data_IF_339880488134
#
_entry.id   IF_339880488134
#
_cell.length_a   1.000
_cell.length_b   1.000
_cell.length_c   1.000
_cell.angle_alpha   90.00
_cell.angle_beta   90.00
_cell.angle_gamma   90.00
#
_symmetry.space_group_name_H-M   'P 1'
#
loop_
_entity.id
_entity.type
_entity.pdbx_description
1 polymer ?
#
# COMPACT_ATOMS: atom_id res chain seq x y z
N UNK A 1 -36.71 14.92 2.20
CA UNK A 1 -35.56 14.47 3.18
C UNK A 1 -33.72 14.88 2.32
N UNK A 2 -34.08 14.82 1.25
CA UNK A 2 -32.49 14.80 0.70
C UNK A 2 -31.91 16.59 0.90
N UNK A 3 -32.67 17.67 0.46
CA UNK A 3 -32.54 18.59 0.81
C UNK A 3 -31.97 19.19 2.25
N UNK A 4 -32.51 18.71 3.06
CA UNK A 4 -31.58 19.25 4.67
C UNK A 4 -30.58 18.53 5.06
N UNK A 5 -30.04 17.25 4.49
CA UNK A 5 -29.12 16.44 3.99
C UNK A 5 -27.90 17.28 3.79
N UNK A 6 -27.97 18.06 2.56
CA UNK A 6 -27.13 18.62 1.48
C UNK A 6 -26.65 20.21 1.87
N UNK A 7 -27.31 20.43 3.15
CA UNK A 7 -26.84 21.44 4.00
C UNK A 7 -26.31 21.52 5.44
N UNK A 8 -25.97 19.97 5.33
CA UNK A 8 -24.66 19.67 6.50
C UNK A 8 -23.35 19.17 5.87
N UNK A 9 -22.21 20.20 6.85
CA UNK A 9 -21.09 19.93 5.83
C UNK A 9 -20.30 18.71 5.41
N UNK A 10 -19.92 18.34 4.40
CA UNK A 10 -19.29 17.16 3.35
C UNK A 10 -18.49 16.19 4.82
N UNK A 11 -17.55 16.98 5.95
CA UNK A 11 -16.84 16.64 6.70
C UNK A 11 -17.55 16.09 8.00
N UNK A 12 -19.15 16.65 8.26
CA UNK A 12 -19.70 16.21 9.47
C UNK A 12 -20.72 14.87 8.94
N UNK A 13 -21.00 14.96 7.57
CA UNK A 13 -21.26 13.80 6.69
C UNK A 13 -20.24 12.44 6.96
N UNK A 14 -19.48 12.20 6.65
CA UNK A 14 -18.06 11.88 6.90
C UNK A 14 -17.98 11.11 8.05
N UNK A 15 -17.60 12.07 9.20
CA UNK A 15 -17.44 11.52 10.98
C UNK A 15 -19.02 10.92 11.39
N UNK A 16 -20.22 11.36 10.63
CA UNK A 16 -21.50 10.19 11.36
C UNK A 16 -21.31 8.97 10.51
N UNK A 17 -21.23 8.87 9.15
CA UNK A 17 -20.68 7.70 8.06
C UNK A 17 -19.60 6.51 9.09
N UNK A 18 -18.47 7.19 9.47
CA UNK A 18 -17.58 6.55 10.16
C UNK A 18 -17.84 6.17 11.26
N UNK A 19 -18.58 6.99 12.35
CA UNK A 19 -19.15 6.44 13.33
C UNK A 19 -20.34 5.41 13.35
N UNK A 20 -20.99 5.34 12.46
CA UNK A 20 -22.20 4.36 12.02
C UNK A 20 -21.19 2.85 12.16
N UNK A 21 -20.41 3.16 10.79
CA UNK A 21 -19.73 2.11 10.06
C UNK A 21 -18.69 1.03 11.22
N UNK A 22 -17.74 2.13 11.85
CA UNK A 22 -17.09 1.55 13.08
C UNK A 22 -17.52 1.32 14.24
N UNK A 23 -19.18 1.71 14.82
CA UNK A 23 -20.17 1.09 15.56
C UNK A 23 -20.74 -0.49 15.19
N UNK A 24 -20.98 -0.62 14.16
CA UNK A 24 -21.73 -1.87 13.65
C UNK A 24 -20.39 -2.79 13.78
N UNK A 25 -18.87 -2.59 12.87
CA UNK A 25 -17.97 -3.33 13.29
C UNK A 25 -17.42 -3.70 14.28
N UNK A 26 -17.85 -2.83 15.17
CA UNK A 26 -17.78 -3.49 16.61
C UNK A 26 -19.02 -4.14 17.60
N UNK A 27 -19.84 -4.74 16.77
CA UNK A 27 -20.73 -5.45 17.69
C UNK A 27 -20.45 -6.78 18.24
N UNK A 28 -21.20 -7.08 19.13
CA UNK A 28 -20.67 -8.90 19.47
C UNK A 28 -20.53 -9.75 18.29
N UNK A 29 -19.94 -10.61 18.45
CA UNK A 29 -20.19 -11.50 17.74
C UNK A 29 -20.93 -12.29 16.92
N UNK A 30 -21.98 -12.58 17.77
CA UNK A 30 -23.37 -12.79 17.58
C UNK A 30 -23.82 -12.08 16.23
N UNK A 31 -24.12 -10.89 16.50
CA UNK A 31 -24.66 -9.67 15.89
C UNK A 31 -23.67 -9.52 14.49
N UNK A 32 -22.34 -9.41 14.54
CA UNK A 32 -21.97 -9.42 13.64
C UNK A 32 -21.56 -10.23 12.46
N UNK A 33 -22.18 -11.25 12.74
CA UNK A 33 -22.28 -12.77 11.73
C UNK A 33 -23.70 -12.65 11.14
N UNK A 34 -24.61 -12.08 11.58
CA UNK A 34 -25.56 -11.41 11.34
C UNK A 34 -25.35 -10.62 10.07
N UNK A 35 -25.04 -9.95 10.44
CA UNK A 35 -24.43 -8.80 9.52
C UNK A 35 -23.44 -9.33 8.10
N UNK A 36 -22.67 -10.27 8.64
CA UNK A 36 -21.74 -10.82 7.45
C UNK A 36 -22.25 -11.76 6.57
N UNK A 37 -22.97 -12.52 7.59
CA UNK A 37 -23.23 -14.17 6.96
C UNK A 37 -22.65 -15.34 7.24
N UNK A 38 -23.03 -16.02 6.30
CA UNK A 38 -22.34 -17.40 6.61
C UNK A 38 -20.85 -17.10 6.42
N UNK A 39 -19.72 -17.99 7.26
CA UNK A 39 -18.58 -17.84 6.98
C UNK A 39 -18.06 -18.24 5.88
N UNK A 40 -17.51 -16.73 5.39
CA UNK A 40 -16.70 -17.21 3.95
C UNK A 40 -15.32 -17.84 4.07
N UNK A 41 -14.77 -19.37 3.14
CA UNK A 41 -14.19 -19.75 2.91
C UNK A 41 -13.81 -20.61 1.51
N UNK A 42 -12.23 -20.20 1.56
CA UNK A 42 -12.04 -20.20 0.07
C UNK A 42 -10.64 -20.73 0.43
N UNK A 43 -10.28 -22.10 -0.69
CA UNK A 43 -8.72 -22.23 -0.87
C UNK A 43 -8.61 -22.51 0.77
N UNK A 44 -8.96 -23.23 1.51
CA UNK A 44 -8.93 -23.79 2.82
C UNK A 44 -8.64 -22.60 4.21
N UNK A 45 -8.75 -21.13 3.90
CA UNK A 45 -9.16 -19.92 4.80
C UNK A 45 -10.40 -19.82 4.42
N UNK A 46 -10.30 -18.97 5.87
CA UNK A 46 -12.00 -18.45 6.19
C UNK A 46 -11.35 -16.83 6.86
N UNK A 47 -12.51 -15.90 5.99
CA UNK A 47 -12.01 -14.53 6.25
C UNK A 47 -12.72 -14.01 7.74
N UNK A 48 -11.87 -13.15 7.77
CA UNK A 48 -12.06 -12.79 9.14
C UNK A 48 -13.60 -11.72 9.40
N UNK A 49 -13.86 -12.10 10.17
CA UNK A 49 -15.31 -11.33 10.42
C UNK A 49 -15.84 -10.49 10.02
N UNK A 50 -14.86 -9.36 11.00
CA UNK A 50 -15.03 -7.59 10.82
C UNK A 50 -15.09 -7.68 9.29
N UNK A 51 -13.79 -8.12 8.52
CA UNK A 51 -13.84 -8.13 7.18
C UNK A 51 -14.57 -8.19 5.96
N UNK A 52 -15.08 -9.61 6.87
CA UNK A 52 -16.42 -9.95 5.75
C UNK A 52 -17.90 -8.90 6.03
N UNK A 53 -17.77 -8.99 7.20
CA UNK A 53 -18.74 -7.61 7.73
C UNK A 53 -18.55 -6.34 7.16
N UNK A 54 -17.58 -6.03 7.11
CA UNK A 54 -17.04 -4.67 6.38
C UNK A 54 -17.77 -5.17 4.86
N UNK A 55 -16.96 -5.77 3.89
CA UNK A 55 -17.42 -5.99 2.62
C UNK A 55 -18.86 -6.25 2.11
N UNK A 56 -19.88 -6.96 3.18
CA UNK A 56 -20.88 -7.11 3.15
C UNK A 56 -21.59 -5.34 3.27
N UNK A 57 -21.24 -4.65 4.16
CA UNK A 57 -21.79 -2.97 4.65
C UNK A 57 -21.58 -2.59 3.39
N UNK A 58 -20.58 -2.22 2.76
CA UNK A 58 -19.68 -2.06 1.62
C UNK A 58 -20.41 -2.18 -0.19
N UNK A 59 -21.00 -3.59 -0.04
CA UNK A 59 -21.78 -4.06 -1.17
C UNK A 59 -23.35 -3.48 -0.82
N UNK A 60 -24.20 -3.55 -0.03
CA UNK A 60 -24.99 -3.11 0.59
C UNK A 60 -25.28 -0.88 0.12
N UNK A 61 -24.02 -0.45 0.41
CA UNK A 61 -23.57 1.10 -0.27
C UNK A 61 -24.13 0.85 -1.52
N UNK A 62 -23.52 -0.13 -2.42
CA UNK A 62 -23.20 -0.20 -3.88
C UNK A 62 -21.99 0.01 -4.16
N UNK A 63 -20.89 0.04 -3.65
CA UNK A 63 -19.29 0.12 -3.20
C UNK A 63 -18.63 -0.97 -3.44
N UNK A 64 -19.12 -1.99 -4.21
CA UNK A 64 -18.55 -3.47 -4.56
C UNK A 64 -17.00 -3.29 -5.65
N UNK A 65 -16.69 -1.91 -6.06
CA UNK A 65 -15.53 -2.34 -6.97
C UNK A 65 -14.92 -0.28 -6.61
N UNK A 66 -13.50 -0.79 -7.06
CA UNK A 66 -12.69 0.81 -7.01
C UNK A 66 -12.58 1.38 -7.76
N UNK A 67 -12.92 0.65 -9.18
CA UNK A 67 -13.07 1.53 -10.52
C UNK A 67 -14.20 2.48 -10.39
N UNK A 68 -14.32 3.38 -11.14
CA UNK A 68 -15.38 4.21 -11.35
C UNK A 68 -15.22 4.52 -13.08
N UNK A 69 -16.80 5.27 -13.83
CA UNK A 69 -16.92 5.70 -14.74
C UNK A 69 -15.64 6.56 -15.42
N UNK A 70 -15.85 7.49 -14.27
CA UNK A 70 -13.93 8.21 -14.63
C UNK A 70 -12.71 8.27 -13.44
N UNK A 71 -11.87 8.77 -13.91
CA UNK A 71 -10.42 8.46 -12.48
C UNK A 71 -10.73 9.57 -11.31
N UNK A 72 -11.32 10.78 -11.50
CA UNK A 72 -11.49 11.45 -10.87
C UNK A 72 -12.61 10.85 -9.68
N UNK A 73 -13.73 9.90 -10.24
CA UNK A 73 -14.63 9.90 -9.80
C UNK A 73 -13.80 8.57 -8.37
N UNK A 74 -13.28 7.98 -8.87
CA UNK A 74 -12.47 6.61 -8.00
C UNK A 74 -11.68 7.24 -7.39
N UNK A 75 -10.59 8.26 -7.75
CA UNK A 75 -10.07 8.95 -6.39
C UNK A 75 -10.69 9.83 -5.14
N UNK A 76 -11.60 10.52 -5.43
CA UNK A 76 -12.40 10.86 -4.29
C UNK A 76 -13.39 9.94 -4.01
N UNK A 77 -13.76 8.82 -4.77
CA UNK A 77 -14.37 7.48 -3.77
C UNK A 77 -13.26 6.73 -3.00
N UNK A 78 -12.30 6.77 -3.13
CA UNK A 78 -10.69 6.17 -2.43
C UNK A 78 -10.79 6.88 -0.92
N UNK A 79 -10.70 8.68 -1.35
CA UNK A 79 -10.18 9.52 -0.69
C UNK A 79 -11.69 9.62 0.80
N UNK A 80 -12.83 9.17 0.36
CA UNK A 80 -14.04 9.19 1.30
C UNK A 80 -14.30 7.49 1.76
N UNK A 81 -13.63 6.77 1.11
CA UNK A 81 -13.14 5.61 1.84
C UNK A 81 -12.53 5.21 3.02
N UNK A 82 -11.43 5.83 2.69
CA UNK A 82 -9.96 5.81 3.79
C UNK A 82 -10.88 6.90 4.52
N UNK A 83 -11.52 8.05 4.81
CA UNK A 83 -11.81 8.57 6.23
C UNK A 83 -12.85 7.78 7.19
N UNK A 84 -13.49 7.00 6.31
CA UNK A 84 -14.67 6.21 6.81
C UNK A 84 -14.56 5.63 7.67
N UNK A 85 -13.38 4.81 7.40
CA UNK A 85 -12.58 4.21 7.83
C UNK A 85 -11.07 4.46 8.72
N UNK A 86 -10.87 5.23 8.72
CA UNK A 86 -10.33 6.13 9.25
C UNK A 86 -9.60 5.76 11.02
N UNK A 87 -10.86 5.19 11.84
CA UNK A 87 -10.73 5.54 12.99
C UNK A 87 -10.50 6.73 13.99
N UNK A 88 -9.69 6.55 15.44
CA UNK A 88 -8.87 7.59 15.62
C UNK A 88 -8.05 8.46 15.28
N UNK A 89 -7.40 7.84 14.31
CA UNK A 89 -5.99 8.04 13.92
C UNK A 89 -4.77 7.76 14.75
N UNK A 90 -4.03 8.41 14.08
CA UNK A 90 -2.44 8.08 15.06
C UNK A 90 -1.69 9.15 15.11
N UNK A 91 -1.67 9.54 16.03
CA UNK A 91 -1.07 10.86 17.05
C UNK A 91 0.41 10.24 17.64
N UNK A 92 1.19 11.67 17.63
CA UNK A 92 2.30 11.25 18.45
C UNK A 92 3.41 11.37 17.06
N UNK A 93 2.98 12.16 15.73
CA UNK A 93 4.15 11.82 14.75
C UNK A 93 4.04 13.44 14.28
N UNK A 94 5.08 14.21 14.10
CA UNK A 94 5.57 15.71 13.45
C UNK A 94 5.43 15.23 11.43
N UNK A 95 4.16 16.06 11.09
CA UNK A 95 4.64 16.06 9.31
C UNK A 95 4.11 17.20 9.06
N UNK A 96 5.66 17.20 8.18
CA UNK A 96 5.79 18.37 7.16
C UNK A 96 5.84 18.59 5.96
N UNK A 97 5.22 19.36 5.16
CA UNK A 97 5.35 19.11 3.55
C UNK A 97 7.08 19.05 2.96
N UNK A 98 7.44 18.35 2.07
CA UNK A 98 8.54 17.93 1.29
C UNK A 98 8.44 18.55 -0.23
N UNK A 99 9.11 18.54 -0.55
CA UNK A 99 9.60 18.39 -2.47
C UNK A 99 10.46 17.91 -2.16
N UNK A 100 10.26 16.95 -3.48
CA UNK A 100 10.88 16.15 -3.66
C UNK A 100 11.72 16.82 -5.35
N UNK A 101 12.82 16.75 -6.62
CA UNK A 101 13.16 17.02 -7.13
C UNK A 101 13.50 15.76 -7.98
N UNK A 102 12.66 15.95 -9.18
CA UNK A 102 12.62 14.78 -10.47
C UNK A 102 12.84 15.51 -11.48
N UNK A 103 13.32 14.47 -12.51
CA UNK A 103 13.01 15.13 -13.76
C UNK A 103 12.06 15.34 -14.86
N UNK A 104 10.83 15.22 -13.96
CA UNK A 104 9.61 15.94 -14.82
C UNK A 104 9.28 16.90 -13.65
N UNK A 105 10.25 17.54 -12.89
CA UNK A 105 9.93 18.62 -12.23
C UNK A 105 9.54 18.33 -10.45
N UNK A 106 9.07 19.29 -9.66
CA UNK A 106 8.64 19.11 -8.49
C UNK A 106 7.80 18.26 -7.45
N UNK A 107 8.25 16.93 -7.28
CA UNK A 107 6.85 16.10 -6.61
C UNK A 107 6.55 16.56 -5.28
N UNK A 108 5.13 16.61 -4.65
CA UNK A 108 5.17 16.52 -3.35
C UNK A 108 5.28 15.80 -2.78
N UNK A 109 5.77 15.62 -1.16
CA UNK A 109 6.21 14.70 -0.19
C UNK A 109 5.64 14.94 1.02
N UNK A 110 5.35 14.05 2.05
CA UNK A 110 4.81 14.30 2.97
C UNK A 110 6.02 13.52 4.17
N UNK A 111 6.48 14.52 4.95
CA UNK A 111 7.58 13.71 5.75
C UNK A 111 7.38 13.77 7.09
N UNK A 112 7.15 12.51 7.68
CA UNK A 112 6.65 12.29 9.12
C UNK A 112 7.59 11.60 9.48
N UNK A 113 7.81 12.14 11.00
CA UNK A 113 8.92 11.73 12.13
C UNK A 113 8.34 11.58 13.25
N UNK A 114 8.44 10.58 14.43
CA UNK A 114 8.23 10.39 15.57
C UNK A 114 8.45 11.47 16.47
N UNK A 115 7.06 11.90 17.33
CA UNK A 115 7.46 13.08 18.27
C UNK A 115 8.80 12.38 18.87
N UNK A 116 9.49 13.55 19.71
CA UNK A 116 10.81 13.22 20.38
C UNK A 116 11.61 12.49 19.89
N UNK A 117 12.06 12.22 18.67
CA UNK A 117 13.10 12.25 17.89
C UNK A 117 13.34 13.12 16.70
N UNK A 118 14.82 13.32 17.83
CA UNK A 118 15.61 14.69 16.70
C UNK A 118 16.95 13.85 16.32
N UNK A 119 17.90 12.96 16.63
CA UNK A 119 18.43 12.44 15.61
C UNK A 119 17.95 11.96 14.76
N UNK A 120 19.10 11.54 13.59
CA UNK A 120 18.92 10.96 12.33
C UNK A 120 18.83 9.03 12.70
N UNK A 121 17.56 8.86 11.87
CA UNK A 121 17.17 7.71 11.93
C UNK A 121 17.03 7.03 10.43
N UNK A 122 16.46 5.45 10.30
CA UNK A 122 16.31 5.44 9.19
C UNK A 122 15.14 5.75 8.39
N UNK A 123 14.80 6.00 7.10
CA UNK A 123 13.88 6.71 6.00
C UNK A 123 13.66 5.98 5.32
N UNK A 124 11.78 5.46 5.00
CA UNK A 124 11.51 4.79 4.81
C UNK A 124 10.82 5.56 3.41
N UNK A 125 11.48 5.46 2.39
CA UNK A 125 10.56 6.36 0.97
C UNK A 125 9.50 5.23 0.71
N UNK A 126 8.50 6.24 0.84
CA UNK A 126 6.95 5.18 0.81
C UNK A 126 6.21 6.06 -0.23
N UNK A 127 5.75 4.84 -1.21
CA UNK A 127 4.95 5.00 -2.46
C UNK A 127 3.67 4.45 -2.46
N UNK A 128 2.72 5.27 -2.33
CA UNK A 128 1.55 4.99 -2.75
C UNK A 128 0.68 3.76 -3.10
N UNK A 129 -0.12 2.87 -2.40
CA UNK A 129 -1.09 2.20 -3.46
C UNK A 129 -2.31 2.53 -4.24
N UNK A 130 -2.79 2.38 -5.29
CA UNK A 130 -4.12 2.61 -6.06
C UNK A 130 -4.05 2.27 -7.53
N UNK A 131 -3.09 1.49 -7.92
CA UNK A 131 -3.17 1.22 -9.41
C UNK A 131 -2.62 2.18 -10.04
N UNK A 132 -1.76 3.27 -10.03
CA UNK A 132 -1.18 4.12 -10.33
C UNK A 132 -2.35 5.20 -10.67
N UNK A 133 -3.31 4.62 -10.79
CA UNK A 133 -4.32 6.15 -10.90
C UNK A 133 -4.92 6.41 -9.97
N UNK A 134 -5.31 6.29 -8.97
CA UNK A 134 -5.71 6.34 -7.52
C UNK A 134 -4.81 6.43 -6.34
N UNK A 135 -4.95 7.29 -4.99
CA UNK A 135 -4.40 7.50 -4.07
C UNK A 135 -3.54 8.86 -3.99
N UNK A 136 -3.03 9.38 -3.04
CA UNK A 136 -2.46 10.46 -2.68
C UNK A 136 -1.56 10.54 -0.97
N UNK A 137 -0.81 11.53 -0.73
CA UNK A 137 -0.41 11.39 0.57
C UNK A 137 -1.92 11.29 1.62
N UNK A 138 -2.82 11.80 1.49
CA UNK A 138 -4.04 12.08 2.13
C UNK A 138 -4.18 10.73 2.76
N UNK A 139 -4.89 9.73 1.23
CA UNK A 139 -5.73 8.56 1.32
C UNK A 139 -4.30 7.40 2.44
N UNK A 140 -3.27 7.65 2.38
CA UNK A 140 -2.12 7.20 3.03
C UNK A 140 -1.43 7.43 4.07
N UNK A 141 -2.11 8.51 4.67
CA UNK A 141 -0.95 9.52 5.79
C UNK A 141 -1.42 8.84 7.02
N UNK A 142 -2.55 8.38 7.40
CA UNK A 142 -2.46 7.28 8.22
C UNK A 142 -1.43 6.00 8.56
N UNK A 143 -1.51 5.58 7.17
CA UNK A 143 -0.57 4.12 7.58
C UNK A 143 0.92 4.42 7.33
N UNK A 144 1.31 6.07 7.04
CA UNK A 144 2.40 6.22 7.66
C UNK A 144 2.67 6.89 8.81
N UNK A 145 1.95 7.28 9.22
CA UNK A 145 2.26 7.68 10.37
C UNK A 145 2.38 6.17 11.41
N UNK A 146 1.20 5.28 11.35
CA UNK A 146 1.46 4.05 11.90
C UNK A 146 2.78 3.47 11.88
N UNK A 147 3.35 3.79 10.85
CA UNK A 147 4.71 3.06 10.03
C UNK A 147 6.09 3.65 10.83
N UNK A 148 5.72 5.31 10.90
CA UNK A 148 6.55 5.99 11.27
C UNK A 148 6.71 5.78 13.01
N UNK A 149 5.69 5.54 13.53
CA UNK A 149 5.87 5.99 14.91
C UNK A 149 5.67 4.61 15.43
N UNK A 150 5.12 3.42 14.98
CA UNK A 150 5.44 1.97 15.71
C UNK A 150 6.62 1.25 15.37
N UNK A 151 7.02 1.75 13.95
CA UNK A 151 8.54 1.12 13.73
C UNK A 151 10.01 2.20 14.33
N UNK A 152 9.32 3.25 14.87
CA UNK A 152 9.99 4.21 15.57
C UNK A 152 11.68 5.07 14.16
N UNK A 153 10.78 5.18 13.18
CA UNK A 153 11.40 5.75 11.62
C UNK A 153 11.06 6.79 11.13
N UNK A 154 11.99 7.30 10.34
CA UNK A 154 10.73 8.67 9.49
C UNK A 154 10.66 8.17 8.55
N UNK A 155 9.49 8.49 7.69
CA UNK A 155 8.94 8.03 6.15
C UNK A 155 8.71 9.32 5.57
N UNK A 156 9.08 9.33 4.49
CA UNK A 156 8.89 10.19 3.21
C UNK A 156 8.15 10.07 2.33
N UNK A 157 6.67 9.91 2.18
CA UNK A 157 5.94 9.59 1.40
C UNK A 157 5.67 10.41 0.27
N UNK A 158 5.73 10.04 -0.89
CA UNK A 158 6.05 10.60 -2.21
C UNK A 158 4.47 10.32 -3.25
N UNK A 159 4.25 11.77 -3.16
CA UNK A 159 3.12 12.08 -4.22
C UNK A 159 3.32 11.77 -6.08
N UNK A 160 3.41 10.33 -6.29
CA UNK A 160 3.87 11.00 -7.81
C UNK A 160 2.86 11.08 -8.85
N UNK A 161 3.28 11.00 -10.27
CA UNK A 161 2.70 11.25 -11.43
C UNK A 161 1.20 10.17 -11.39
N UNK A 162 0.24 10.08 -11.61
CA UNK A 162 -0.63 9.18 -11.53
C UNK A 162 -1.26 9.29 -13.54
N UNK A 163 -1.84 7.82 -13.73
CA UNK A 163 -2.33 7.73 -14.87
C UNK A 163 -3.89 8.23 -14.55
N UNK A 164 -4.31 8.55 -15.98
CA UNK A 164 -4.02 8.27 -17.27
C UNK A 164 -3.56 9.46 -17.82
N UNK A 165 -3.32 10.65 -17.02
CA UNK A 165 -2.65 11.88 -17.24
C UNK A 165 -1.39 11.62 -17.93
N UNK A 166 -0.72 10.70 -16.71
CA UNK A 166 0.93 10.00 -17.24
C UNK A 166 0.82 9.01 -16.88
N UNK A 167 0.52 8.48 -18.65
CA UNK A 167 0.55 6.87 -17.97
C UNK A 167 2.12 6.34 -18.12
N UNK A 168 2.16 4.44 -17.76
CA UNK A 168 3.72 4.08 -17.42
C UNK A 168 4.71 4.73 -18.55
N UNK A 169 5.71 5.36 -18.43
CA UNK A 169 6.66 4.60 -17.49
C UNK A 169 6.39 5.99 -16.49
N UNK A 170 5.72 6.75 -16.35
CA UNK A 170 6.11 8.14 -15.50
C UNK A 170 5.75 7.99 -13.97
N UNK A 171 5.07 6.77 -13.50
CA UNK A 171 5.14 6.67 -12.04
C UNK A 171 6.46 6.25 -11.40
N UNK A 172 7.06 5.01 -12.42
CA UNK A 172 8.19 4.41 -12.10
C UNK A 172 9.48 5.19 -12.28
N UNK A 173 9.70 5.88 -13.29
CA UNK A 173 10.67 7.49 -12.98
C UNK A 173 10.57 8.00 -12.12
N UNK A 174 9.32 8.22 -11.78
CA UNK A 174 9.24 9.51 -10.16
C UNK A 174 9.60 8.94 -9.02
N UNK A 175 9.08 7.42 -9.42
CA UNK A 175 9.76 6.70 -7.53
C UNK A 175 11.31 6.74 -7.84
N UNK A 176 11.96 6.27 -8.89
CA UNK A 176 13.33 5.87 -9.01
C UNK A 176 13.84 8.01 -8.61
N UNK A 177 13.76 8.86 -9.12
CA UNK A 177 14.31 9.82 -9.30
C UNK A 177 13.87 10.60 -7.83
N UNK A 178 12.71 10.18 -6.91
CA UNK A 178 12.45 10.61 -5.91
C UNK A 178 13.77 9.99 -4.65
N UNK A 179 13.70 8.72 -4.91
CA UNK A 179 15.10 8.08 -4.43
C UNK A 179 16.18 8.65 -4.23
N UNK A 180 16.84 8.81 -5.79
CA UNK A 180 18.18 9.28 -5.86
C UNK A 180 18.06 10.76 -5.30
N UNK A 181 17.13 11.80 -5.49
CA UNK A 181 16.53 12.87 -4.61
C UNK A 181 16.96 12.83 -2.80
N UNK A 182 16.24 11.45 -2.55
CA UNK A 182 16.20 11.41 -1.28
C UNK A 182 18.32 10.60 -0.95
N UNK A 183 19.04 9.96 -1.38
CA UNK A 183 19.82 9.57 -0.96
C UNK A 183 21.07 10.73 -1.53
N UNK A 184 20.79 11.93 -2.11
CA UNK A 184 21.66 12.92 -2.50
C UNK A 184 21.23 14.00 -0.90
N UNK A 185 20.10 13.88 -0.30
CA UNK A 185 19.38 15.02 0.59
C UNK A 185 19.20 14.39 1.82
N UNK A 186 19.93 12.79 2.57
CA UNK A 186 19.65 12.12 3.32
C UNK A 186 20.11 13.10 4.77
N UNK A 187 20.48 14.01 5.33
CA UNK A 187 20.27 14.28 5.99
C UNK A 187 19.60 15.72 6.18
N UNK A 188 19.46 16.55 5.45
CA UNK A 188 18.38 17.63 5.57
C UNK A 188 17.44 16.92 5.86
N UNK A 189 16.92 15.32 5.53
CA UNK A 189 15.74 14.74 5.65
C UNK A 189 15.72 13.91 7.02
N UNK A 190 16.92 14.22 8.05
CA UNK A 190 17.33 13.92 8.67
C UNK A 190 17.45 12.20 9.38
N UNK A 191 18.31 11.88 8.38
CA UNK A 191 18.45 10.40 7.58
C UNK A 191 20.26 10.86 7.42
N UNK A 192 20.69 9.10 6.50
CA UNK A 192 21.80 9.01 6.42
C UNK A 192 21.70 8.40 5.26
N UNK A 193 22.83 8.53 3.91
CA UNK A 193 22.70 7.77 2.74
C UNK A 193 22.84 6.31 3.08
N UNK A 194 23.31 5.79 4.18
CA UNK A 194 23.43 4.74 4.53
C UNK A 194 22.23 3.82 5.16
N UNK A 195 20.90 4.43 5.38
CA UNK A 195 20.25 4.48 6.10
C UNK A 195 18.44 4.27 5.40
N UNK A 196 18.62 3.99 4.16
CA UNK A 196 17.33 4.82 3.53
C UNK A 196 17.03 3.65 3.00
N UNK A 197 15.53 3.48 3.12
CA UNK A 197 14.92 2.03 2.95
C UNK A 197 13.68 2.41 2.21
N UNK A 198 12.87 1.45 1.35
CA UNK A 198 11.99 1.90 0.57
C UNK A 198 10.70 0.92 0.66
N UNK A 199 9.14 1.63 0.26
CA UNK A 199 8.37 0.70 0.54
C UNK A 199 7.01 1.50 -0.31
N UNK A 200 5.89 0.51 -0.11
CA UNK A 200 4.77 0.62 -0.44
C UNK A 200 4.10 -0.44 -0.14
N UNK A 201 2.71 -0.26 -0.71
CA UNK A 201 1.58 -1.03 -0.52
C UNK A 201 0.99 -1.20 -2.19
N UNK A 202 0.23 -2.22 -2.62
CA UNK A 202 -0.17 -2.47 -4.03
C UNK A 202 0.77 -2.45 -5.31
N UNK A 203 0.04 -0.92 -6.14
CA UNK A 203 1.09 -0.61 -6.95
C UNK A 203 2.06 -0.08 -6.75
N UNK A 204 2.35 0.84 -5.41
CA UNK A 204 3.22 1.44 -4.52
C UNK A 204 4.23 0.28 -4.44
N UNK A 205 3.63 -0.55 -4.00
CA UNK A 205 4.84 -1.94 -3.64
C UNK A 205 5.69 -2.34 -5.11
N UNK A 206 5.07 -1.97 -5.68
CA UNK A 206 5.97 -2.47 -7.55
C UNK A 206 6.63 -1.01 -7.26
N UNK A 207 6.14 -0.19 -7.29
CA UNK A 207 7.41 0.83 -7.36
C UNK A 207 8.75 0.76 -6.28
N UNK A 208 8.70 0.70 -5.43
CA UNK A 208 9.37 0.17 -4.39
C UNK A 208 10.50 -0.99 -4.50
N UNK A 209 10.26 -2.13 -5.59
CA UNK A 209 10.61 -3.17 -6.30
C UNK A 209 11.00 -2.74 -6.98
N UNK A 210 10.82 -1.71 -8.40
CA UNK A 210 11.03 -0.88 -9.19
C UNK A 210 12.48 -0.23 -8.84
N UNK A 211 12.30 0.83 -7.45
CA UNK A 211 13.58 1.19 -7.24
C UNK A 211 14.52 0.51 -6.49
N UNK A 212 14.44 -0.57 -5.75
CA UNK A 212 15.35 -0.94 -5.50
C UNK A 212 16.49 -2.10 -6.55
N UNK A 213 15.52 -2.71 -7.67
CA UNK A 213 16.11 -3.06 -9.00
C UNK A 213 17.02 -2.29 -9.60
N UNK A 214 16.44 -0.81 -10.14
CA UNK A 214 16.99 -0.13 -10.76
C UNK A 214 17.98 0.32 -9.75
N UNK A 215 18.43 0.65 -8.64
CA UNK A 215 19.53 1.01 -7.79
C UNK A 215 20.90 -0.31 -7.89
N UNK A 216 20.52 -1.29 -8.32
CA UNK A 216 21.45 -2.47 -8.40
C UNK A 216 22.23 -2.58 -9.63
N UNK A 217 20.63 -2.37 -10.33
CA UNK A 217 20.82 -1.77 -12.05
C UNK A 217 22.32 -1.13 -12.72
N UNK A 218 21.92 0.37 -11.66
CA UNK A 218 22.72 1.42 -11.98
C UNK A 218 23.73 1.58 -11.25
N UNK A 219 24.05 0.91 -10.12
CA UNK A 219 25.02 1.06 -9.26
C UNK A 219 24.98 2.62 -8.38
N UNK A 220 23.55 2.30 -8.04
CA UNK A 220 23.18 3.47 -6.78
C UNK A 220 23.35 2.69 -5.44
N UNK A 221 23.82 3.49 -4.71
CA UNK A 221 23.41 3.13 -3.01
C UNK A 221 21.91 1.95 -2.90
N UNK A 222 21.90 1.03 -2.78
CA UNK A 222 20.67 -0.12 -2.45
C UNK A 222 20.05 0.27 -1.14
N UNK A 223 18.90 0.15 -1.71
CA UNK A 223 18.00 0.92 -0.15
C UNK A 223 18.43 -0.69 0.71
N UNK A 224 18.87 0.06 2.56
CA UNK A 224 18.91 -1.03 3.43
C UNK A 224 17.99 -2.23 3.37
N UNK A 225 16.33 -1.64 2.94
CA UNK A 225 15.16 -2.72 2.98
C UNK A 225 14.22 -2.29 1.78
N UNK A 226 13.61 -3.01 1.61
CA UNK A 226 12.08 -2.80 0.70
C UNK A 226 10.94 -3.40 1.61
N UNK A 227 10.19 -2.64 2.06
CA UNK A 227 9.07 -3.06 2.65
C UNK A 227 7.92 -3.26 1.23
N UNK A 228 7.50 -4.54 1.14
CA UNK A 228 6.20 -4.64 0.10
C UNK A 228 5.05 -5.32 0.37
N UNK A 229 4.22 -4.17 0.89
CA UNK A 229 2.99 -5.04 1.46
C UNK A 229 1.95 -5.14 0.16
N UNK A 230 1.73 -6.54 0.05
CA UNK A 230 0.74 -7.21 -1.00
C UNK A 230 1.07 -6.61 -2.42
N UNK A 231 1.86 -6.83 -2.99
CA UNK A 231 3.09 -5.80 -4.38
C UNK A 231 1.91 -6.50 -5.83
N UNK A 232 1.78 -5.85 -6.25
CA UNK A 232 1.75 -6.23 -7.99
C UNK A 232 3.29 -6.37 -8.29
N UNK A 233 3.21 -7.41 -8.71
CA UNK A 233 4.22 -8.18 -9.62
C UNK A 233 4.65 -8.67 -10.90
N UNK A 234 3.34 -8.81 -11.16
CA UNK A 234 3.68 -9.62 -13.11
C UNK A 234 2.49 -9.19 -13.43
N UNK A 235 2.26 -7.83 -14.12
CA UNK A 235 1.20 -7.65 -15.17
C UNK A 235 0.97 -8.31 -16.50
N UNK A 236 1.59 -9.85 -16.63
CA UNK A 236 1.38 -10.18 -18.27
C UNK A 236 0.98 -11.45 -17.27
N UNK A 237 0.83 -12.48 -16.25
CA UNK A 237 -0.05 -14.01 -16.03
C UNK A 237 -1.15 -13.56 -15.40
N UNK A 238 -2.01 -14.16 -15.46
CA UNK A 238 -2.83 -14.54 -14.89
C UNK A 238 -2.87 -15.55 -14.05
N UNK A 239 -2.83 -15.73 -12.49
CA UNK A 239 -2.50 -16.87 -11.59
C UNK A 239 -3.68 -17.19 -10.83
N UNK A 240 -3.61 -18.23 -10.12
CA UNK A 240 -4.76 -19.01 -9.53
C UNK A 240 -5.71 -18.07 -8.36
N UNK A 241 -4.62 -17.33 -7.64
CA UNK A 241 -4.99 -16.18 -6.73
C UNK A 241 -6.11 -15.56 -7.01
N UNK A 242 -6.07 -14.85 -8.47
CA UNK A 242 -6.40 -13.82 -9.65
C UNK A 242 -7.93 -15.00 -9.74
N UNK A 243 -8.01 -15.83 -9.95
CA UNK A 243 -9.26 -16.64 -10.65
C UNK A 243 -10.48 -16.50 -9.03
N UNK A 244 -9.81 -16.66 -8.32
CA UNK A 244 -10.50 -17.22 -6.23
C UNK A 244 -10.67 -16.23 -6.22
N UNK A 245 -10.14 -14.73 -6.42
CA UNK A 245 -9.97 -13.96 -5.38
C UNK A 245 -10.29 -12.55 -5.99
N UNK A 246 -10.50 -12.30 -7.64
CA UNK A 246 -10.88 -11.96 -8.45
C UNK A 246 -12.32 -10.81 -8.25
N UNK A 247 -13.13 -11.54 -7.28
CA UNK A 247 -14.47 -10.87 -7.15
C UNK A 247 -15.07 -11.02 -5.74
N UNK A 248 -15.51 -9.40 -4.88
CA UNK A 248 -16.19 -9.74 -4.28
C UNK A 248 -15.10 -9.98 -2.99
N UNK A 249 -14.28 -9.41 -3.26
CA UNK A 249 -13.03 -8.96 -2.06
C UNK A 249 -12.07 -7.62 -2.00
N UNK A 250 -13.25 -7.05 -2.08
CA UNK A 250 -12.08 -5.73 -2.56
C UNK A 250 -11.62 -5.20 -3.64
N UNK A 251 -10.85 -5.81 -3.61
CA UNK A 251 -10.11 -5.58 -5.22
C UNK A 251 -10.55 -6.86 -6.56
N UNK A 252 -11.41 -6.15 -7.57
CA UNK A 252 -12.00 -7.06 -8.65
C UNK A 252 -11.08 -7.10 -9.81
N UNK A 253 -11.44 -8.40 -10.50
CA UNK A 253 -10.58 -8.54 -11.78
C UNK A 253 -11.16 -7.06 -12.70
N UNK A 254 -12.22 -6.83 -13.07
CA UNK A 254 -12.14 -5.42 -13.55
C UNK A 254 -11.65 -4.21 -12.96
N UNK A 255 -11.55 -4.48 -12.00
CA UNK A 255 -10.87 -3.15 -10.94
C UNK A 255 -9.17 -3.08 -11.63
N UNK A 256 -8.96 -4.16 -11.62
CA UNK A 256 -7.41 -4.47 -11.83
C UNK A 256 -7.11 -4.53 -13.66
N UNK A 257 -8.02 -5.15 -14.41
CA UNK A 257 -8.50 -4.15 -16.10
C UNK A 257 -8.28 -2.98 -16.18
N UNK A 258 -9.49 -2.06 -14.91
CA UNK A 258 -9.53 -0.80 -15.65
C UNK A 258 -8.35 -0.31 -15.37
N UNK A 259 -7.73 -0.69 -13.90
CA UNK A 259 -5.77 0.03 -13.60
C UNK A 259 -5.75 0.10 -14.99
N UNK A 260 -5.16 -1.01 -15.84
CA UNK A 260 -3.99 -1.51 -16.30
C UNK A 260 -4.97 -0.48 -17.71
N UNK A 261 -5.83 -0.33 -18.23
CA UNK A 261 -6.49 0.08 -18.95
C UNK A 261 -6.17 1.70 -18.77
N UNK A 262 -5.91 2.15 -17.89
CA UNK A 262 -5.78 3.66 -17.81
C UNK A 262 -3.84 3.43 -17.62
N UNK A 263 -3.12 2.59 -17.06
CA UNK A 263 -1.83 2.61 -16.83
C UNK A 263 -1.11 2.48 -17.79
N UNK A 264 -1.60 1.37 -18.67
CA UNK A 264 -0.56 0.63 -19.50
C UNK A 264 -1.56 -0.02 -20.83
N UNK A 265 -1.90 0.82 -21.63
CA UNK A 265 -3.02 0.28 -22.56
C UNK A 265 -2.63 -0.72 -23.41
N UNK A 266 -1.27 -0.81 -23.80
CA UNK A 266 -0.82 -1.51 -24.51
C UNK A 266 -0.54 -3.05 -23.57
N UNK A 267 -1.11 -4.07 -24.39
CA UNK A 267 -0.92 -4.94 -23.50
C UNK A 267 0.19 -5.99 -23.49
N UNK A 268 1.31 -5.65 -24.99
CA UNK A 268 2.45 -6.29 -25.46
C UNK A 268 3.38 -5.61 -24.29
N UNK A 269 3.27 -4.32 -23.82
CA UNK A 269 3.99 -3.61 -23.05
C UNK A 269 4.35 -3.94 -21.81
N UNK A 270 2.95 -4.60 -21.02
CA UNK A 270 3.26 -4.83 -19.45
C UNK A 270 4.09 -6.05 -19.28
N UNK A 271 4.94 -6.41 -19.93
CA UNK A 271 5.97 -7.36 -19.86
C UNK A 271 7.08 -6.22 -19.27
N UNK A 272 7.33 -5.08 -19.55
CA UNK A 272 8.51 -4.30 -18.63
C UNK A 272 8.20 -4.81 -17.34
N UNK A 273 9.62 -4.81 -16.90
CA UNK A 273 10.14 -5.12 -15.90
C UNK A 273 9.83 -4.08 -14.62
N UNK A 274 9.91 -2.99 -15.24
CA UNK A 274 9.18 -1.70 -14.35
C UNK A 274 7.78 -1.78 -13.88
N UNK A 275 7.09 -2.66 -14.84
CA UNK A 275 5.53 -3.29 -14.33
C UNK A 275 5.73 -3.95 -13.94
N UNK A 276 6.25 -5.23 -14.55
CA UNK A 276 6.67 -6.57 -13.98
C UNK A 276 7.64 -7.37 -13.81
N UNK A 277 7.69 -6.47 -12.80
CA UNK A 277 9.36 -6.91 -11.42
C UNK A 277 9.59 -8.01 -11.52
N UNK A 278 8.80 -8.98 -11.55
CA UNK A 278 8.80 -10.71 -11.35
C UNK A 278 8.86 -11.17 -12.96
N UNK A 279 9.43 -10.67 -13.51
CA UNK A 279 10.52 -10.94 -14.69
C UNK A 279 11.79 -10.26 -14.96
N UNK A 280 11.86 -9.65 -14.08
CA UNK A 280 13.67 -9.42 -14.12
C UNK A 280 14.25 -10.99 -13.94
N UNK A 281 15.24 -11.19 -14.77
CA UNK A 281 15.95 -12.57 -14.69
C UNK A 281 17.12 -12.33 -13.98
N UNK A 282 17.45 -11.53 -13.56
CA UNK A 282 18.88 -11.29 -12.56
C UNK A 282 18.00 -10.51 -11.17
N UNK A 283 17.71 -10.79 -9.43
CA UNK A 283 17.63 -10.19 -8.70
C UNK A 283 18.92 -10.69 -7.74
N UNK A 284 19.94 -10.93 -7.63
CA UNK A 284 20.70 -10.81 -6.71
C UNK A 284 21.34 -9.69 -6.48
N UNK A 285 21.95 -9.39 -5.57
CA UNK A 285 22.47 -7.95 -5.03
C UNK A 285 21.37 -7.43 -4.13
N UNK A 286 19.91 -7.46 -4.60
CA UNK A 286 18.55 -6.72 -4.22
C UNK A 286 18.37 -6.59 -2.88
N UNK A 287 18.20 -5.38 -2.22
CA UNK A 287 17.73 -4.92 -0.99
C UNK A 287 16.71 -6.25 -0.25
N UNK A 288 17.51 -6.63 1.47
CA UNK A 288 16.52 -7.30 1.89
C UNK A 288 15.00 -6.98 2.12
N UNK A 289 14.34 -7.86 2.38
CA UNK A 289 12.58 -7.69 1.51
C UNK A 289 12.06 -8.27 3.08
N UNK A 290 10.85 -7.41 3.37
CA UNK A 290 9.92 -7.79 4.29
C UNK A 290 8.38 -7.88 3.10
N UNK A 291 7.96 -8.98 2.99
CA UNK A 291 6.77 -8.82 1.90
C UNK A 291 5.78 -9.82 2.59
N UNK A 292 4.36 -9.08 2.41
CA UNK A 292 3.49 -9.30 3.21
C UNK A 292 2.57 -9.55 1.92
N UNK A 293 1.84 -10.59 1.88
CA UNK A 293 0.54 -10.94 1.34
C UNK A 293 -0.52 -11.63 2.07
N UNK A 294 -2.01 -11.08 1.13
CA UNK A 294 -3.37 -10.87 1.89
C UNK A 294 -3.95 -12.22 1.27
N UNK A 295 -4.61 -12.95 1.85
CA UNK A 295 -4.72 -14.70 1.67
C UNK A 295 -6.03 -14.20 0.72
N UNK A 296 -7.11 -13.32 0.45
CA UNK A 296 -8.19 -13.14 -0.14
C UNK A 296 -7.72 -12.14 -1.15
N UNK A 297 -6.23 -12.11 -1.90
CA UNK A 297 -6.08 -10.86 -2.86
C UNK A 297 -6.00 -11.83 -4.42
N UNK A 298 -6.36 -11.07 -5.16
CA UNK A 298 -5.70 -11.40 -6.40
C UNK A 298 -4.29 -11.44 -6.43
N UNK A 299 -3.59 -10.55 -6.25
CA UNK A 299 -2.17 -10.51 -6.04
C UNK A 299 -0.94 -11.39 -5.14
N UNK A 300 -2.04 -12.17 -4.36
CA UNK A 300 -1.26 -13.42 -3.80
C UNK A 300 -0.20 -13.97 -4.13
N UNK A 301 -0.60 -15.09 -5.27
CA UNK A 301 0.82 -15.82 -5.86
C UNK A 301 1.48 -14.74 -6.59
N UNK A 302 1.53 -14.20 -7.01
CA UNK A 302 2.65 -13.02 -7.98
C UNK A 302 3.83 -12.54 -7.01
N UNK A 303 3.17 -12.10 -5.37
CA UNK A 303 3.60 -11.42 -4.63
C UNK A 303 4.39 -12.86 -3.70
N UNK A 304 3.78 -13.70 -3.70
CA UNK A 304 4.81 -14.69 -3.15
C UNK A 304 5.65 -15.24 -3.83
N UNK A 305 5.57 -15.70 -5.37
CA UNK A 305 6.34 -16.16 -5.94
C UNK A 305 7.66 -15.01 -6.53
N UNK A 306 7.33 -13.45 -6.25
CA UNK A 306 8.58 -12.49 -6.10
C UNK A 306 9.40 -12.98 -4.69
N UNK A 307 8.62 -12.65 -3.86
CA UNK A 307 9.18 -13.00 -2.74
C UNK A 307 10.54 -14.54 -3.07
N UNK A 308 9.74 -15.96 -3.19
CA UNK A 308 10.41 -17.16 -3.56
C UNK A 308 11.70 -16.62 -4.26
N UNK A 309 11.44 -16.29 -5.37
CA UNK A 309 12.50 -15.82 -6.71
C UNK A 309 13.45 -14.75 -6.01
N UNK A 310 13.16 -14.09 -5.12
CA UNK A 310 14.58 -12.99 -3.94
C UNK A 310 14.75 -14.04 -3.30
N UNK A 311 14.34 -14.94 -2.53
CA UNK A 311 15.14 -16.07 -1.77
C UNK A 311 16.22 -16.73 -2.43
N UNK A 312 15.18 -17.47 -3.61
CA UNK A 312 16.37 -18.05 -4.28
C UNK A 312 17.77 -16.98 -4.99
N UNK A 313 17.40 -15.99 -5.01
CA UNK A 313 18.39 -15.00 -5.75
C UNK A 313 19.15 -14.85 -4.56
N UNK A 314 19.31 -15.28 -3.37
CA UNK A 314 20.01 -15.38 -1.99
C UNK A 314 19.95 -13.65 -1.14
N UNK A 315 18.57 -13.24 -1.60
CA UNK A 315 18.35 -11.66 -0.88
C UNK A 315 17.40 -12.48 0.42
N UNK A 316 17.56 -11.94 1.51
CA UNK A 316 17.45 -11.78 2.50
C UNK A 316 15.95 -11.44 2.73
N UNK A 317 14.50 -12.82 2.99
CA UNK A 317 13.11 -12.16 2.48
C UNK A 317 12.94 -12.74 3.68
N UNK A 318 12.00 -11.93 4.77
CA UNK A 318 10.70 -12.35 5.58
C UNK A 318 9.71 -11.99 5.17
N UNK A 319 8.96 -13.44 4.75
CA UNK A 319 7.52 -13.39 3.75
C UNK A 319 6.49 -14.03 4.67
N UNK A 320 5.25 -13.17 4.81
CA UNK A 320 4.16 -13.78 5.77
C UNK A 320 2.91 -13.36 5.04
N UNK A 321 2.35 -14.57 5.18
CA UNK A 321 0.97 -14.38 4.15
C UNK A 321 -0.56 -13.64 5.69
N UNK A 322 -1.08 -13.14 5.83
CA UNK A 322 -2.10 -13.24 6.17
C UNK A 322 -3.85 -13.36 5.56
N UNK A 323 -3.93 -14.77 6.20
CA UNK A 323 -4.52 -15.61 5.64
C UNK A 323 -6.42 -15.50 5.75
N UNK A 324 -6.63 -14.44 6.28
CA UNK A 324 -7.70 -14.05 6.43
C UNK A 324 -8.03 -12.65 6.39
N UNK A 325 -7.28 -11.75 5.52
CA UNK A 325 -7.26 -10.81 5.27
C UNK A 325 -6.81 -10.39 3.84
N UNK A 326 -8.01 -9.26 3.53
CA UNK A 326 -7.92 -8.67 1.58
C UNK A 326 -7.06 -7.91 1.21
N UNK A 327 -7.02 -7.66 0.09
CA UNK A 327 -6.23 -6.44 -0.35
C UNK A 327 -6.01 -5.52 0.14
N UNK A 328 -5.12 -4.02 0.25
CA UNK A 328 -5.51 -3.09 1.04
C UNK A 328 -5.53 -3.06 2.27
N UNK A 329 -5.60 -4.21 3.03
CA UNK A 329 -6.05 -4.17 4.01
C UNK A 329 -5.23 -3.27 5.67
N UNK A 330 -3.41 -2.82 4.75
CA UNK A 330 -3.05 -2.30 5.64
C UNK A 330 -3.58 -0.33 6.13
N UNK A 331 -4.28 -0.10 5.13
CA UNK A 331 -4.67 1.40 4.68
C UNK A 331 -6.26 1.39 5.44
N UNK A 332 -6.74 -0.02 6.08
CA UNK A 332 -7.96 -0.24 6.59
C UNK A 332 -7.83 -0.70 8.11
N UNK A 333 -6.52 -0.25 8.76
CA UNK A 333 -6.49 -0.56 10.31
C UNK A 333 -7.63 -0.11 11.31
N UNK A 334 -7.81 0.96 11.18
CA UNK A 334 -9.00 1.32 11.49
C UNK A 334 -10.19 1.29 11.76
N UNK A 335 -10.71 0.08 10.97
CA UNK A 335 -11.75 -0.42 10.69
C UNK A 335 -12.03 -1.58 11.41
N UNK A 336 -10.85 -2.26 12.42
CA UNK A 336 -11.16 -3.33 12.84
C UNK A 336 -9.81 -3.64 13.88
N UNK A 337 -9.83 -4.45 15.61
CA UNK A 337 -8.75 -4.81 15.77
C UNK A 337 -8.06 -5.74 14.88
N UNK A 338 -8.74 -6.67 14.55
CA UNK A 338 -7.72 -7.39 13.73
C UNK A 338 -7.13 -7.07 13.14
N UNK A 339 -7.37 -6.07 11.41
CA UNK A 339 -6.64 -5.53 10.93
C UNK A 339 -5.15 -4.95 11.53
N UNK A 340 -5.87 -3.67 13.03
CA UNK A 340 -4.63 -3.41 13.52
C UNK A 340 -3.52 -3.80 13.94
N UNK A 341 -3.97 -5.22 14.48
CA UNK A 341 -3.07 -6.02 15.03
C UNK A 341 -2.06 -6.87 13.65
N UNK A 342 -2.50 -7.40 12.58
CA UNK A 342 -2.17 -7.00 11.48
C UNK A 342 -1.20 -6.22 11.08
N UNK A 343 -1.52 -4.87 11.52
CA UNK A 343 -0.16 -3.93 11.31
C UNK A 343 0.87 -3.56 12.17
N UNK A 344 0.39 -3.81 13.57
CA UNK A 344 1.33 -4.11 14.89
C UNK A 344 2.61 -5.63 14.24
N UNK A 345 1.60 -6.68 13.50
CA UNK A 345 2.43 -7.82 13.25
C UNK A 345 3.27 -7.75 12.44
N UNK A 346 3.18 -6.73 11.04
CA UNK A 346 3.75 -6.22 10.23
C UNK A 346 5.06 -5.14 10.48
N UNK A 347 4.59 -4.39 11.75
CA UNK A 347 5.55 -3.34 12.04
C UNK A 347 7.03 -4.32 12.98
N UNK A 348 6.26 -5.27 13.33
CA UNK A 348 7.52 -6.18 14.09
C UNK A 348 8.34 -6.91 12.94
N UNK A 349 7.96 -7.16 11.59
CA UNK A 349 8.90 -7.52 10.83
C UNK A 349 9.41 -6.55 10.20
N UNK A 350 9.01 -5.37 10.20
CA UNK A 350 10.12 -4.40 9.23
C UNK A 350 10.83 -4.23 10.26
N UNK A 351 11.06 -4.12 11.66
CA UNK A 351 11.61 -3.64 12.95
C UNK A 351 12.95 -5.08 12.93
N UNK A 352 12.54 -6.36 12.64
CA UNK A 352 13.66 -6.99 12.57
C UNK A 352 14.14 -7.01 11.18
N UNK A 353 13.46 -6.42 9.98
CA UNK A 353 14.31 -6.72 8.95
C UNK A 353 15.14 -5.12 8.89
N UNK A 354 15.23 -4.15 9.27
CA UNK A 354 16.14 -3.24 9.41
C UNK A 354 17.06 -3.40 10.57
N UNK A 355 16.82 -4.51 11.22
CA UNK A 355 18.15 -4.88 12.29
C UNK A 355 19.05 -5.49 11.52
N UNK A 356 18.92 -6.51 10.27
CA UNK A 356 19.90 -7.36 9.41
C UNK A 356 21.04 -6.74 8.78
N UNK A 357 20.51 -5.17 8.48
CA UNK A 357 21.12 -4.50 8.25
C UNK A 357 22.15 -3.52 9.41
N UNK A 358 21.29 -3.31 10.94
CA UNK A 358 22.30 -2.52 11.47
C UNK A 358 23.18 -2.97 12.20
N UNK A 359 23.80 -4.51 12.08
CA UNK A 359 24.70 -5.24 12.40
C UNK A 359 25.63 -5.53 11.77
N UNK A 360 25.98 -4.88 10.07
CA UNK A 360 27.12 -5.01 9.52
C UNK A 360 28.54 -4.12 9.87
#
# INVERSE_FOLDING_TARGET
MSKVLDAIPASVQQRAQSAVLLSLLRLPRPLLRRIAGPPTRVDGQELALEVQALLRLQALAGQERMAADTPERARAGMAQGIEVVRGSGVSGVQVSKRTVSAGSGELPARLYRPEGRTEPSTLLVFYHGGGWVVGDLDTHDELCRFLAKHADIRVLSVDYRLAPEHPFPAAAEDAVDAYQYVLENAEDLGSSADSIAVGGDSAGGNLAAVVSQHATANGLKSPVLQLLLYPATDAGTRRRSRELFGNGFLLTDGDMDWFMDMYQPEVSARNDQRLSVLRNEDLTGLAPTVLITAGFDPLRDEGEEYGRRLSEAGVPVISRRFPDLIHGFANLFGASPRLREAMFEIVGELRAGLSLHSGG
#
